data_IF_870136487878
#
_entry.id   IF_870136487878
#
_cell.length_a   1.000
_cell.length_b   1.000
_cell.length_c   1.000
_cell.angle_alpha   90.00
_cell.angle_beta   90.00
_cell.angle_gamma   90.00
#
_symmetry.space_group_name_H-M   'P 1'
#
loop_
_entity.id
_entity.type
_entity.pdbx_description
1 polymer ?
#
# COMPACT_ATOMS: atom_id res chain seq x y z
N UNK A 1 -15.46 0.99 -4.37
CA UNK A 1 -16.89 0.98 -4.03
C UNK A 1 -17.17 2.08 -4.04
N UNK A 2 -18.91 2.11 -3.74
CA UNK A 2 -19.57 3.57 -3.24
C UNK A 2 -19.31 4.16 -2.07
N UNK A 3 -19.15 5.45 -1.85
CA UNK A 3 -18.54 5.80 -0.84
C UNK A 3 -17.40 5.60 -0.32
N UNK A 4 -15.89 4.85 -0.83
CA UNK A 4 -14.86 4.42 -0.91
C UNK A 4 -13.95 5.56 -1.52
N UNK A 5 -13.15 6.66 -0.25
CA UNK A 5 -12.19 7.42 -1.07
C UNK A 5 -10.56 7.09 -1.67
N UNK A 6 -10.70 5.80 -0.72
CA UNK A 6 -8.95 4.87 -1.12
C UNK A 6 -9.07 4.02 0.26
N UNK A 7 -8.03 3.29 -0.19
CA UNK A 7 -7.60 2.53 0.59
C UNK A 7 -6.24 2.00 1.35
N UNK A 8 -5.43 1.09 1.96
CA UNK A 8 -4.27 0.60 2.39
C UNK A 8 -4.52 -0.73 2.54
N UNK A 9 -3.37 -1.17 1.52
CA UNK A 9 -3.19 -2.67 1.69
C UNK A 9 -1.68 -2.80 2.63
N UNK A 10 -2.01 -3.73 3.42
CA UNK A 10 -0.79 -4.04 4.67
C UNK A 10 -0.31 -5.28 4.52
N UNK A 11 0.80 -5.19 3.99
CA UNK A 11 1.56 -6.72 3.71
C UNK A 11 2.50 -6.67 4.96
N UNK A 12 2.56 -8.52 5.42
CA UNK A 12 3.70 -8.49 6.19
C UNK A 12 4.89 -8.76 5.65
N UNK A 13 6.11 -7.52 6.13
CA UNK A 13 7.33 -7.95 5.22
C UNK A 13 8.16 -9.05 5.63
N UNK A 14 7.86 -10.18 6.50
CA UNK A 14 8.37 -11.07 7.01
C UNK A 14 8.49 -11.80 6.82
N UNK A 15 7.05 -12.40 6.21
CA UNK A 15 6.58 -13.63 5.52
C UNK A 15 5.96 -13.53 3.89
N UNK A 16 7.20 -13.73 3.34
CA UNK A 16 6.98 -13.54 1.96
C UNK A 16 6.71 -15.10 1.23
N UNK A 17 6.10 -15.56 2.17
CA UNK A 17 5.16 -16.99 1.74
C UNK A 17 3.26 -16.37 1.19
N UNK A 18 3.05 -15.13 1.93
CA UNK A 18 1.97 -14.38 1.60
C UNK A 18 1.98 -13.18 0.39
N UNK A 19 3.24 -12.83 0.02
CA UNK A 19 3.27 -11.96 -1.09
C UNK A 19 2.21 -12.88 -2.38
N UNK A 20 2.77 -13.37 -2.63
CA UNK A 20 1.55 -14.38 -3.43
C UNK A 20 0.00 -13.62 -3.70
N UNK A 21 -0.59 -13.97 -2.40
CA UNK A 21 -1.93 -14.07 -2.59
C UNK A 21 -1.99 -12.59 -1.99
N UNK A 22 -0.83 -11.90 -1.62
CA UNK A 22 -1.12 -10.08 -1.60
C UNK A 22 -1.42 -9.76 -2.81
N UNK A 23 -0.21 -10.12 -3.88
CA UNK A 23 -0.59 -9.79 -5.54
C UNK A 23 -1.65 -9.52 -5.84
N UNK A 24 -2.23 -10.92 -5.73
CA UNK A 24 -3.64 -11.96 -6.41
C UNK A 24 -4.92 -10.61 -5.76
N UNK A 25 -4.43 -10.12 -4.92
CA UNK A 25 -6.09 -8.93 -3.86
C UNK A 25 -5.33 -8.11 -4.74
N UNK A 26 -4.26 -7.64 -4.65
CA UNK A 26 -3.73 -5.91 -5.56
C UNK A 26 -4.03 -5.99 -7.34
N UNK A 27 -3.89 -6.65 -7.45
CA UNK A 27 -4.51 -7.04 -9.21
C UNK A 27 -5.99 -7.10 -9.09
N UNK A 28 -6.62 -8.05 -8.38
CA UNK A 28 -8.27 -7.99 -8.07
C UNK A 28 -8.97 -6.74 -8.25
N UNK A 29 -8.16 -5.42 -6.91
CA UNK A 29 -8.34 -4.35 -7.00
C UNK A 29 -8.47 -3.26 -7.80
N UNK A 30 -6.79 -3.25 -8.89
CA UNK A 30 -6.84 -2.87 -9.68
C UNK A 30 -8.07 -2.85 -10.72
N UNK A 31 -8.62 -4.11 -11.08
CA UNK A 31 -9.74 -4.28 -11.79
C UNK A 31 -11.04 -3.36 -11.63
N UNK A 32 -10.79 -2.86 -10.58
CA UNK A 32 -12.11 -2.11 -10.00
C UNK A 32 -11.60 -0.27 -9.72
N UNK A 33 -10.05 -0.05 -10.16
CA UNK A 33 -9.97 0.85 -9.76
C UNK A 33 -10.87 2.40 -10.38
N UNK A 34 -11.18 3.10 -10.28
CA UNK A 34 -9.88 3.48 -10.23
C UNK A 34 -9.75 4.79 -9.03
N UNK A 35 -9.98 3.67 -7.74
CA UNK A 35 -9.71 4.36 -6.49
C UNK A 35 -8.35 3.83 -5.67
N UNK A 36 -7.66 5.79 -5.25
CA UNK A 36 -6.94 5.70 -4.90
C UNK A 36 -6.11 4.55 -3.86
N UNK A 37 -5.23 4.13 -3.56
CA UNK A 37 -4.56 3.22 -2.97
C UNK A 37 -3.13 3.15 -2.36
N UNK A 38 -2.39 2.94 -1.02
CA UNK A 38 -1.14 3.10 -0.55
C UNK A 38 -0.62 1.27 -0.09
N UNK A 39 0.19 1.10 -0.31
CA UNK A 39 0.84 -0.07 -0.02
C UNK A 39 1.47 0.30 1.23
N UNK A 40 1.75 -0.58 2.31
CA UNK A 40 2.40 -0.91 2.96
C UNK A 40 3.11 -2.01 3.36
N UNK A 41 4.20 -1.69 3.69
CA UNK A 41 5.45 -2.89 3.74
C UNK A 41 5.69 -2.87 5.26
N UNK A 42 4.50 -3.65 6.23
CA UNK A 42 4.32 -3.71 7.63
C UNK A 42 5.37 -4.41 8.37
N UNK A 43 5.58 -4.44 10.06
CA UNK A 43 6.47 -5.30 10.41
C UNK A 43 7.88 -5.16 10.11
N UNK A 44 8.28 -3.71 9.59
CA UNK A 44 9.52 -3.01 9.48
C UNK A 44 10.63 -3.52 10.83
N UNK A 45 10.27 -3.97 12.01
CA UNK A 45 10.76 -3.69 13.07
C UNK A 45 11.26 -5.20 13.15
N UNK A 46 11.32 -5.95 12.41
CA UNK A 46 11.40 -7.30 12.58
C UNK A 46 12.78 -7.53 11.74
N UNK A 47 13.29 -8.34 12.17
CA UNK A 47 15.03 -8.85 11.52
C UNK A 47 14.88 -9.12 10.46
N UNK A 48 13.79 -10.22 9.93
CA UNK A 48 13.96 -10.77 8.93
C UNK A 48 12.86 -10.11 7.77
N UNK A 49 12.29 -8.79 8.00
CA UNK A 49 11.71 -7.83 7.67
C UNK A 49 12.47 -8.05 5.88
N UNK A 50 11.95 -7.56 4.80
CA UNK A 50 11.84 -7.66 3.61
C UNK A 50 12.21 -6.57 3.48
N UNK A 51 13.43 -5.56 2.39
CA UNK A 51 13.20 -4.00 2.45
C UNK A 51 11.89 -4.14 1.34
N UNK A 52 11.75 -2.73 1.42
CA UNK A 52 10.40 -2.35 0.33
C UNK A 52 10.79 -2.26 -0.71
N UNK A 53 12.10 -1.98 -1.36
CA UNK A 53 12.37 -2.46 -2.45
C UNK A 53 12.07 -3.53 -2.83
N UNK A 54 12.60 -4.71 -2.31
CA UNK A 54 12.06 -5.94 -3.00
C UNK A 54 10.89 -6.32 -2.73
N UNK A 55 10.23 -6.07 -1.94
CA UNK A 55 8.96 -6.34 -2.09
C UNK A 55 8.11 -5.92 -3.22
N UNK A 56 8.06 -4.60 -3.83
CA UNK A 56 7.65 -3.58 -4.90
C UNK A 56 7.74 -4.36 -5.87
N UNK A 57 9.16 -5.06 -6.07
CA UNK A 57 9.31 -6.17 -7.38
C UNK A 57 8.35 -7.29 -7.22
N UNK A 58 8.59 -8.05 -5.79
CA UNK A 58 7.75 -9.49 -5.67
C UNK A 58 6.38 -8.98 -5.56
N UNK A 59 5.49 -8.11 -5.37
CA UNK A 59 4.42 -7.68 -5.07
C UNK A 59 3.92 -6.96 -6.30
N UNK A 60 4.83 -6.72 -7.51
CA UNK A 60 4.37 -6.54 -9.07
C UNK A 60 4.06 -5.04 -9.03
N UNK A 61 4.70 -4.05 -8.14
CA UNK A 61 3.93 -2.66 -8.16
C UNK A 61 4.11 -2.08 -9.26
N UNK A 62 3.26 -1.14 -9.80
CA UNK A 62 3.14 -0.32 -10.57
C UNK A 62 3.95 1.01 -9.84
N UNK A 63 5.04 1.46 -10.97
CA UNK A 63 6.13 2.78 -10.16
C UNK A 63 4.88 3.56 -9.83
N UNK A 64 3.85 4.27 -9.99
CA UNK A 64 3.35 5.16 -9.06
C UNK A 64 2.05 4.71 -7.81
N UNK A 65 2.51 3.29 -7.64
CA UNK A 65 1.91 2.88 -6.45
C UNK A 65 2.76 3.63 -5.32
N UNK A 66 2.57 3.77 -3.90
CA UNK A 66 3.48 4.41 -3.16
C UNK A 66 3.34 2.77 -2.20
N UNK A 67 4.45 2.59 -1.65
CA UNK A 67 4.79 1.46 -0.64
C UNK A 67 5.89 2.59 0.48
N UNK A 68 4.80 2.08 1.29
CA UNK A 68 5.63 2.72 2.47
C UNK A 68 6.30 1.95 3.46
N UNK A 69 6.91 2.22 4.46
CA UNK A 69 7.42 0.98 5.30
C UNK A 69 6.50 1.46 6.62
N UNK A 70 6.44 0.47 7.48
CA UNK A 70 5.36 1.03 8.64
C UNK A 70 5.62 -0.17 9.37
N UNK A 71 5.58 0.34 10.68
CA UNK A 71 5.21 -0.48 12.14
C UNK A 71 4.36 -0.42 12.73
N UNK A 72 3.22 -1.26 12.60
CA UNK A 72 1.62 -1.11 12.99
C UNK A 72 1.66 -0.13 14.39
N UNK A 73 2.51 -0.57 15.55
CA UNK A 73 2.29 0.30 16.81
C UNK A 73 2.83 1.12 17.28
N UNK A 74 3.71 1.18 15.76
CA UNK A 74 4.07 2.95 16.05
C UNK A 74 2.93 3.73 15.27
N UNK A 75 2.77 5.11 16.31
CA UNK A 75 1.55 6.39 15.80
C UNK A 75 2.08 6.87 14.71
N UNK A 76 3.62 6.82 14.71
CA UNK A 76 3.77 8.01 13.64
C UNK A 76 3.87 7.01 12.07
N UNK A 77 4.29 6.14 12.70
CA UNK A 77 4.38 5.24 11.11
C UNK A 77 2.66 5.38 10.68
N UNK A 78 1.95 4.81 11.07
CA UNK A 78 0.61 4.91 11.13
C UNK A 78 0.23 6.32 10.61
N UNK A 79 0.47 7.31 11.12
CA UNK A 79 0.13 8.82 10.62
C UNK A 79 0.64 9.21 9.69
N UNK A 80 1.39 8.62 9.08
CA UNK A 80 2.34 9.12 7.82
C UNK A 80 1.91 8.25 6.92
N UNK A 81 1.14 6.73 6.88
CA UNK A 81 0.97 6.01 6.28
C UNK A 81 -0.72 6.59 5.40
N UNK A 82 -1.25 7.41 6.54
CA UNK A 82 -3.18 8.16 6.30
C UNK A 82 -2.19 9.13 5.56
N UNK A 83 -1.44 9.98 6.43
CA UNK A 83 -1.55 11.20 5.35
C UNK A 83 -0.86 11.36 3.63
N UNK A 84 -0.29 9.88 3.69
CA UNK A 84 0.51 9.22 1.82
C UNK A 84 -0.59 9.28 1.43
N UNK A 85 -2.12 8.50 1.96
CA UNK A 85 -2.78 8.01 1.42
C UNK A 85 -4.06 9.43 1.21
N UNK A 86 -3.74 10.36 1.93
CA UNK A 86 -4.52 11.51 1.69
C UNK A 86 -4.31 12.60 0.96
N UNK A 87 -2.98 12.71 0.51
CA UNK A 87 -2.53 12.93 -0.35
C UNK A 87 -2.64 12.43 -1.56
N UNK A 88 -2.32 11.09 -1.88
CA UNK A 88 -3.26 10.76 -3.10
C UNK A 88 -4.47 10.49 -3.29
N UNK A 89 -5.31 10.61 -2.43
CA UNK A 89 -6.92 11.60 -2.63
C UNK A 89 -6.86 12.52 -3.47
N UNK A 90 -6.31 13.51 -2.83
CA UNK A 90 -6.37 14.66 -3.45
C UNK A 90 -5.60 15.03 -4.87
N UNK A 91 -4.60 14.32 -4.69
CA UNK A 91 -4.21 14.25 -6.39
C UNK A 91 -4.74 13.58 -7.30
N UNK A 92 -6.10 13.23 -6.81
CA UNK A 92 -7.59 12.43 -8.09
C UNK A 92 -7.79 13.24 -8.14
N UNK A 93 -8.53 14.12 -6.86
CA UNK A 93 -9.06 14.56 -7.46
C UNK A 93 -8.89 16.07 -7.63
N UNK A 94 -7.89 16.40 -7.50
CA UNK A 94 -7.27 17.57 -8.55
C UNK A 94 -7.25 17.41 -10.42
N UNK A 95 -6.97 16.20 -10.49
CA UNK A 95 -6.93 15.97 -11.69
C UNK A 95 -8.37 15.42 -12.39
N UNK A 96 -9.38 15.09 -11.50
CA UNK A 96 -10.43 15.29 -12.04
C UNK A 96 -10.98 13.72 -12.40
N UNK A 97 -10.35 13.13 -11.94
CA UNK A 97 -10.64 11.42 -12.15
C UNK A 97 -11.58 10.57 -11.40
N UNK A 98 -12.43 11.56 -10.34
CA UNK A 98 -13.77 11.03 -9.74
C UNK A 98 -14.51 11.26 -10.22
#
# INVERSE_FOLDING_TARGET
>A
SEGMLGFVVMVDSSRPETFREARRILETFRAYAPTPYVVTANKQDLEDAWEPSDMRIALRLDPDVKLLPCIATDKESVKNTLLELLYSILEKMESGEF
#
